data_IF_221426260898
#
_entry.id   IF_221426260898
#
_cell.length_a   1.000
_cell.length_b   1.000
_cell.length_c   1.000
_cell.angle_alpha   90.00
_cell.angle_beta   90.00
_cell.angle_gamma   90.00
#
_symmetry.space_group_name_H-M   'P 1'
#
loop_
_entity.id
_entity.type
_entity.pdbx_description
1 polymer ?
#
# COMPACT_ATOMS: atom_id res chain seq x y z
N UNK A 1 14.87 18.34 4.43
CA UNK A 1 14.37 17.97 2.87
C UNK A 1 13.02 18.76 2.51
N UNK A 2 12.71 19.47 2.48
CA UNK A 2 11.42 20.53 1.90
C UNK A 2 10.99 19.52 1.15
N UNK A 3 10.41 18.83 1.62
CA UNK A 3 9.07 18.51 0.37
C UNK A 3 8.62 19.90 -0.12
N UNK A 4 8.89 19.89 -1.16
CA UNK A 4 8.40 21.01 -2.42
C UNK A 4 6.45 20.94 -2.35
N UNK A 5 6.01 21.79 -2.13
CA UNK A 5 4.50 21.81 -2.72
C UNK A 5 4.16 21.04 -3.95
N UNK A 6 4.08 20.47 -3.76
CA UNK A 6 4.09 19.83 -5.54
C UNK A 6 2.84 19.46 -5.48
N UNK A 7 2.28 20.76 -6.74
CA UNK A 7 1.00 20.69 -7.09
C UNK A 7 0.28 19.33 -7.44
N UNK A 8 -1.07 18.92 -6.89
CA UNK A 8 -1.68 17.77 -7.25
C UNK A 8 -1.58 17.40 -8.74
N UNK A 9 -1.47 16.35 -9.02
CA UNK A 9 -1.48 15.65 -10.62
C UNK A 9 -3.01 15.19 -10.82
N UNK A 10 -3.81 15.58 -11.85
CA UNK A 10 -4.82 15.51 -12.47
C UNK A 10 -4.77 13.88 -13.08
N UNK A 11 -6.22 13.02 -12.48
CA UNK A 11 -5.94 12.05 -13.23
C UNK A 11 -7.66 11.42 -13.14
N UNK A 12 -7.99 11.16 -14.21
CA UNK A 12 -9.33 10.95 -14.66
C UNK A 12 -9.75 9.34 -14.13
N UNK A 13 -9.28 9.10 -13.11
CA UNK A 13 -9.36 7.69 -12.58
C UNK A 13 -10.31 8.40 -11.09
N UNK A 14 -11.67 7.30 -10.99
CA UNK A 14 -12.23 7.20 -9.48
C UNK A 14 -13.06 6.48 -9.33
N UNK A 15 -13.76 6.36 -8.24
CA UNK A 15 -13.98 4.94 -7.58
C UNK A 15 -13.11 3.45 -7.86
N UNK A 16 -14.01 2.06 -8.42
CA UNK A 16 -13.29 0.69 -7.94
C UNK A 16 -12.07 0.98 -9.16
N UNK A 17 -12.04 1.77 -10.32
CA UNK A 17 -10.80 1.88 -11.65
C UNK A 17 -9.70 2.50 -10.76
N UNK A 18 -9.54 3.15 -9.71
CA UNK A 18 -9.08 3.92 -8.77
C UNK A 18 -8.10 3.04 -7.93
N UNK A 19 -9.17 2.37 -7.18
CA UNK A 19 -8.81 1.29 -6.31
C UNK A 19 -8.16 0.18 -7.25
N UNK A 20 -8.71 -0.42 -8.47
CA UNK A 20 -7.82 -1.50 -9.55
C UNK A 20 -5.88 -0.56 -10.01
N UNK A 21 -6.00 0.32 -9.82
CA UNK A 21 -4.38 0.86 -10.10
C UNK A 21 -3.25 0.79 -9.07
N UNK A 22 -2.86 -0.24 -8.72
CA UNK A 22 -1.99 -0.35 -7.50
C UNK A 22 -0.67 1.40 -7.36
N UNK A 23 -0.45 1.84 -8.46
CA UNK A 23 0.34 3.34 -7.98
C UNK A 23 -0.66 4.37 -7.62
N UNK A 24 -1.82 3.80 -7.73
CA UNK A 24 -2.44 4.97 -7.01
C UNK A 24 -3.89 5.28 -6.09
N UNK A 25 -3.72 3.41 -5.75
CA UNK A 25 -4.30 3.05 -4.60
C UNK A 25 -3.28 3.22 -3.47
N UNK A 26 -4.15 4.03 -2.54
CA UNK A 26 -3.42 4.31 -0.90
C UNK A 26 -4.38 3.96 0.00
N UNK A 27 -5.03 2.51 -0.53
CA UNK A 27 -6.26 1.83 0.60
C UNK A 27 -7.04 2.66 1.70
N UNK A 28 -7.05 2.49 2.65
CA UNK A 28 -7.37 2.86 3.48
C UNK A 28 -6.81 4.67 4.15
N UNK A 29 -5.54 4.61 2.91
CA UNK A 29 -4.84 6.25 3.22
C UNK A 29 -5.16 7.04 2.69
N UNK A 30 -6.15 7.05 1.86
CA UNK A 30 -7.35 7.94 1.50
C UNK A 30 -7.74 9.00 2.18
N UNK A 31 -7.64 9.96 2.46
CA UNK A 31 -7.79 11.61 2.95
C UNK A 31 -9.43 11.33 2.98
N UNK A 32 -10.33 11.86 4.24
CA UNK A 32 -11.53 11.95 3.20
C UNK A 32 -12.02 12.99 2.40
N UNK A 33 -11.37 13.15 2.35
CA UNK A 33 -11.22 14.82 1.03
C UNK A 33 -11.20 14.18 -0.28
N UNK A 34 -9.99 13.42 -0.26
CA UNK A 34 -9.98 12.36 -1.31
C UNK A 34 -11.11 11.10 -1.96
N UNK A 35 -11.52 10.55 -0.63
CA UNK A 35 -12.71 9.66 -0.70
C UNK A 35 -13.70 10.49 -1.18
N UNK A 36 -14.07 11.68 -1.03
CA UNK A 36 -15.10 12.39 -1.19
C UNK A 36 -14.66 12.80 -3.30
N UNK A 37 -13.60 13.06 -3.19
CA UNK A 37 -13.06 13.49 -4.64
C UNK A 37 -12.92 12.43 -5.04
N UNK A 38 -12.90 11.32 -4.97
CA UNK A 38 -12.19 10.45 -5.81
C UNK A 38 -13.80 9.26 -5.70
N UNK A 39 -15.02 9.16 -5.14
CA UNK A 39 -16.12 8.61 -4.86
C UNK A 39 -15.71 7.38 -4.40
N UNK A 40 -15.42 7.33 -3.17
CA UNK A 40 -14.79 6.17 -2.80
C UNK A 40 -15.55 5.68 -0.75
N UNK A 41 -16.42 6.32 -1.04
CA UNK A 41 -16.72 6.14 0.20
C UNK A 41 -18.22 4.95 -0.01
N UNK A 42 -18.17 3.88 0.96
CA UNK A 42 -18.56 2.59 1.05
C UNK A 42 -17.93 1.71 0.57
N UNK A 43 -16.49 1.96 -0.97
CA UNK A 43 -15.86 1.17 -1.14
C UNK A 43 -14.51 1.06 -0.25
N UNK A 44 -14.34 1.61 0.98
CA UNK A 44 -13.00 1.28 1.97
C UNK A 44 -13.46 1.43 3.28
N UNK A 45 -12.84 1.03 3.78
CA UNK A 45 -13.43 0.69 5.75
C UNK A 45 -13.50 2.05 5.66
N UNK A 46 -13.89 2.99 6.97
CA UNK A 46 -13.87 3.90 7.98
C UNK A 46 -13.25 4.45 7.99
N UNK A 47 -12.39 3.72 8.93
CA UNK A 47 -10.99 4.02 9.50
C UNK A 47 -10.02 4.72 8.82
N UNK A 48 -9.35 5.94 8.45
CA UNK A 48 -8.09 6.22 7.86
C UNK A 48 -6.97 5.95 8.03
N UNK A 49 -6.64 5.34 8.10
CA UNK A 49 -5.01 5.05 8.34
C UNK A 49 -3.91 6.17 7.68
N UNK A 50 -2.68 6.60 8.18
CA UNK A 50 -1.09 6.83 8.36
C UNK A 50 -0.66 5.97 7.27
N UNK A 51 0.64 5.95 6.33
CA UNK A 51 0.99 5.08 5.71
C UNK A 51 2.21 4.56 6.73
N UNK A 52 2.52 5.32 8.08
CA UNK A 52 2.87 4.51 8.99
C UNK A 52 2.24 3.48 10.07
N UNK A 53 1.16 3.75 9.73
CA UNK A 53 0.43 2.57 10.17
C UNK A 53 -0.21 1.39 9.69
N UNK A 54 -0.36 1.61 8.05
CA UNK A 54 -0.40 0.54 7.25
C UNK A 54 0.90 -0.16 7.05
N UNK A 55 2.02 0.29 6.92
CA UNK A 55 3.24 -0.08 7.38
C UNK A 55 2.95 -1.12 8.52
N UNK A 56 3.30 -0.83 9.45
CA UNK A 56 3.39 -1.80 10.91
C UNK A 56 1.86 -2.40 11.12
N UNK A 57 1.35 -2.28 10.42
CA UNK A 57 -0.35 -3.33 9.95
C UNK A 57 0.17 -4.26 9.32
N UNK A 58 1.18 -4.24 8.13
CA UNK A 58 1.73 -5.06 7.38
C UNK A 58 2.50 -5.72 7.50
N UNK A 59 3.44 -5.18 8.68
CA UNK A 59 4.96 -5.69 8.88
C UNK A 59 4.45 -6.99 10.02
N UNK A 60 3.30 -6.68 10.86
CA UNK A 60 2.71 -7.26 11.94
C UNK A 60 1.99 -8.82 11.33
N UNK A 61 1.39 -8.71 9.37
CA UNK A 61 1.12 -9.69 9.02
C UNK A 61 1.86 -10.68 8.36
N UNK A 62 3.08 -9.52 8.28
CA UNK A 62 4.21 -10.85 7.11
C UNK A 62 4.64 -11.83 8.34
N UNK A 63 4.95 -11.32 9.68
CA UNK A 63 5.61 -11.86 10.63
C UNK A 63 4.78 -13.14 11.17
N UNK A 64 3.36 -12.85 11.06
CA UNK A 64 2.11 -14.05 11.63
C UNK A 64 2.57 -15.42 10.13
N UNK A 65 3.26 -14.70 9.40
CA UNK A 65 3.53 -16.10 8.31
C UNK A 65 4.86 -16.94 8.58
N UNK A 66 4.11 -18.61 8.51
CA UNK A 66 5.75 -19.35 9.02
C UNK A 66 6.15 -19.96 7.54
N UNK A 67 6.19 -19.67 6.61
CA UNK A 67 6.80 -20.11 5.76
C UNK A 67 7.29 -19.29 4.42
N UNK A 68 8.36 -19.04 3.69
CA UNK A 68 8.37 -18.20 2.72
C UNK A 68 7.68 -17.89 1.92
N UNK A 69 7.03 -18.61 1.45
CA UNK A 69 6.36 -19.04 0.25
C UNK A 69 5.12 -18.44 0.48
N UNK A 70 4.07 -18.46 1.57
CA UNK A 70 3.17 -17.41 2.05
C UNK A 70 3.47 -16.00 1.95
N UNK A 71 4.84 -15.72 2.98
CA UNK A 71 5.20 -14.18 2.63
C UNK A 71 5.77 -13.70 1.46
N UNK A 72 6.41 -14.70 0.44
CA UNK A 72 6.30 -13.71 -0.79
C UNK A 72 4.58 -13.91 -0.91
N UNK A 73 3.69 -14.63 -1.47
CA UNK A 73 2.67 -14.29 -2.09
C UNK A 73 1.89 -12.90 -1.13
N UNK A 74 2.03 -12.87 -0.04
CA UNK A 74 1.61 -11.71 0.59
C UNK A 74 2.30 -10.18 0.31
N UNK A 75 3.64 -10.51 0.10
CA UNK A 75 4.31 -9.08 -0.37
C UNK A 75 4.29 -8.93 -1.73
N UNK A 76 3.78 -10.10 -2.69
CA UNK A 76 3.35 -9.87 -4.05
C UNK A 76 2.16 -8.75 -4.25
N UNK A 77 0.77 -9.28 -3.06
CA UNK A 77 -0.15 -8.98 -2.76
C UNK A 77 -0.54 -7.67 -3.18
N UNK A 78 0.66 -7.13 -2.10
CA UNK A 78 0.59 -6.07 -1.67
C UNK A 78 1.41 -4.68 -2.80
N UNK A 79 1.96 -5.25 -3.14
CA UNK A 79 2.86 -4.99 -4.48
C UNK A 79 1.59 -4.67 -5.50
N UNK A 80 0.37 -5.69 -5.74
CA UNK A 80 -0.54 -5.69 -7.00
C UNK A 80 -1.59 -4.91 -6.40
N UNK A 81 -1.60 -3.89 -5.32
CA UNK A 81 -2.96 -3.71 -4.63
C UNK A 81 -2.17 -2.20 -4.63
N UNK A 82 -0.97 -2.10 -4.03
CA UNK A 82 -0.68 -0.73 -3.26
C UNK A 82 0.75 -1.02 -3.46
N UNK A 83 1.26 -0.39 -4.27
CA UNK A 83 2.82 0.07 -4.87
C UNK A 83 3.63 0.78 -3.89
N UNK A 84 3.10 1.94 -3.66
CA UNK A 84 3.40 3.25 -2.63
C UNK A 84 3.91 2.09 -1.41
N UNK A 85 2.56 1.66 -0.64
CA UNK A 85 2.96 0.69 0.70
C UNK A 85 3.78 -0.84 0.23
N UNK A 86 4.11 -0.93 -0.61
CA UNK A 86 4.69 -2.49 -0.67
C UNK A 86 6.36 -1.66 -0.61
N UNK A 87 6.74 -0.64 -1.69
CA UNK A 87 7.88 0.10 -1.58
C UNK A 87 8.05 0.60 0.23
N UNK A 88 7.56 1.06 0.53
CA UNK A 88 7.48 1.96 2.17
C UNK A 88 7.97 0.43 3.24
N UNK A 89 7.47 -0.35 2.76
CA UNK A 89 7.42 -1.68 3.55
C UNK A 89 9.11 -2.24 3.80
N UNK A 90 8.97 -2.46 2.40
CA UNK A 90 10.64 -2.73 1.85
C UNK A 90 11.83 -1.89 2.63
N UNK A 91 11.47 -0.53 2.41
CA UNK A 91 12.30 0.57 3.04
C UNK A 91 12.70 0.50 4.16
N UNK A 92 11.67 -0.38 5.02
CA UNK A 92 11.67 -0.46 6.69
C UNK A 92 12.51 -1.66 6.96
N UNK A 93 11.94 -2.65 6.07
CA UNK A 93 12.41 -4.27 6.72
C UNK A 93 13.32 -4.90 5.22
N UNK A 94 13.76 -4.13 4.83
CA UNK A 94 14.69 -4.88 3.54
C UNK A 94 15.82 -6.29 3.46
N UNK A 95 16.54 -6.15 4.22
CA UNK A 95 17.20 -7.25 4.65
C UNK A 95 16.37 -8.42 5.36
N UNK A 96 15.36 -8.61 5.87
CA UNK A 96 14.02 -9.70 6.10
C UNK A 96 13.55 -10.12 4.91
N UNK A 97 13.28 -9.13 3.83
CA UNK A 97 12.27 -9.29 2.81
C UNK A 97 12.88 -9.57 1.38
N UNK A 98 14.17 -8.93 1.42
CA UNK A 98 15.06 -9.50 0.25
C UNK A 98 14.84 -10.62 -0.17
N UNK A 99 15.54 -11.45 0.82
CA UNK A 99 15.45 -12.94 -0.07
C UNK A 99 13.77 -13.71 -0.13
N UNK A 100 12.98 -12.99 0.66
CA UNK A 100 11.59 -13.64 0.21
C UNK A 100 11.05 -13.34 -1.42
N UNK A 101 11.55 -11.65 -1.58
CA UNK A 101 11.77 -11.06 -2.99
C UNK A 101 11.78 -11.52 -4.38
N UNK A 102 13.09 -12.17 -4.06
CA UNK A 102 14.06 -12.76 -5.32
C UNK A 102 14.67 -13.39 -5.42
N UNK A 103 14.72 -14.35 -4.42
CA UNK A 103 15.11 -15.57 -4.51
C UNK A 103 14.11 -16.91 -4.58
N UNK A 104 14.11 -17.98 -5.82
CA UNK A 104 13.31 -18.61 -5.73
C UNK A 104 12.89 -19.75 -4.70
N UNK A 105 12.09 -20.07 -3.88
CA UNK A 105 12.39 -20.80 -2.57
C UNK A 105 11.30 -22.34 -3.22
#
# INVERSE_FOLDING_TARGET
MEHENKRPLYIPYAGPILLESPLLNKGSAFTEEERSHFNLHGLLPEAVETIEEQVERAYRQYQDFKNDNDKHLYLRNIQDTNETLFYRLLDSHLSEMMPIIYTPT
#
